data_IF_582611398704
#
_entry.id   IF_582611398704
#
_cell.length_a   1.000
_cell.length_b   1.000
_cell.length_c   1.000
_cell.angle_alpha   90.00
_cell.angle_beta   90.00
_cell.angle_gamma   90.00
#
_symmetry.space_group_name_H-M   'P 1'
#
loop_
_entity.id
_entity.type
_entity.pdbx_description
1 polymer ?
#
# COMPACT_ATOMS: atom_id res chain seq x y z
N UNK A 1 -16.56 13.30 -0.53
CA UNK A 1 -16.06 12.61 -1.34
C UNK A 1 -15.03 12.16 -1.36
N UNK A 2 -15.16 10.75 -1.04
CA UNK A 2 -13.43 10.15 -1.18
C UNK A 2 -13.21 10.33 -2.82
N UNK A 3 -12.41 10.95 -3.13
CA UNK A 3 -11.81 10.72 -4.37
C UNK A 3 -11.06 9.52 -5.15
N UNK A 4 -11.67 8.52 -5.39
CA UNK A 4 -11.39 7.53 -5.79
C UNK A 4 -10.80 7.39 -7.65
N UNK A 5 -9.87 8.28 -7.61
CA UNK A 5 -9.48 8.76 -9.20
C UNK A 5 -8.52 7.46 -9.20
N UNK A 6 -8.76 6.87 -10.50
CA UNK A 6 -8.51 5.50 -11.08
C UNK A 6 -6.85 6.32 -11.62
N UNK A 7 -5.96 6.21 -10.63
CA UNK A 7 -4.82 5.97 -10.85
C UNK A 7 -4.13 4.82 -11.13
N UNK A 8 -4.02 4.58 -12.82
CA UNK A 8 -3.86 3.14 -13.41
C UNK A 8 -2.96 2.47 -12.54
N UNK A 9 -2.00 2.98 -11.53
CA UNK A 9 -0.59 1.92 -10.73
C UNK A 9 -1.81 1.73 -9.71
N UNK A 10 -2.79 1.97 -8.98
CA UNK A 10 -3.05 1.98 -7.93
C UNK A 10 -4.31 0.78 -8.39
N UNK A 11 -4.50 -0.66 -7.42
CA UNK A 11 -5.34 -1.26 -7.40
C UNK A 11 -6.96 -1.13 -6.45
N UNK A 12 -7.57 -1.82 -6.59
CA UNK A 12 -8.70 -1.46 -5.18
C UNK A 12 -8.44 -1.79 -4.04
N UNK A 13 -7.54 -2.63 -3.58
CA UNK A 13 -6.81 -3.15 -2.46
C UNK A 13 -5.96 -2.04 -1.96
N UNK A 14 -5.15 -1.64 -2.80
CA UNK A 14 -4.37 0.05 -2.59
C UNK A 14 -5.49 1.11 -2.14
N UNK A 15 -6.40 1.34 -2.58
CA UNK A 15 -7.04 2.22 -2.53
C UNK A 15 -7.73 2.45 -0.74
N UNK A 16 -8.11 1.00 -0.25
CA UNK A 16 -8.54 0.72 0.56
C UNK A 16 -7.35 1.19 2.07
N UNK A 17 -6.31 0.47 1.27
CA UNK A 17 -5.09 1.06 2.54
C UNK A 17 -4.71 2.42 2.72
N UNK A 18 -4.55 3.30 1.62
CA UNK A 18 -4.27 4.78 0.98
C UNK A 18 -5.60 5.57 1.92
N UNK A 19 -6.41 5.24 2.10
CA UNK A 19 -7.68 5.90 3.37
C UNK A 19 -7.46 5.09 4.68
N UNK A 20 -6.98 4.32 4.96
CA UNK A 20 -7.19 3.58 6.39
C UNK A 20 -5.64 4.38 6.50
N UNK A 21 -4.71 4.19 6.05
CA UNK A 21 -3.16 5.08 6.79
C UNK A 21 -3.07 6.61 5.87
N UNK A 22 -3.65 7.43 5.65
CA UNK A 22 -4.16 8.35 5.52
C UNK A 22 -3.41 9.11 6.63
N UNK A 23 -3.85 9.18 8.08
CA UNK A 23 -3.53 9.70 9.17
C UNK A 23 -2.56 9.57 9.67
N UNK A 24 -1.71 8.53 9.09
CA UNK A 24 -0.66 7.90 9.83
C UNK A 24 0.55 7.98 9.09
N UNK A 25 0.06 8.43 7.56
CA UNK A 25 1.68 9.36 6.79
C UNK A 25 2.93 9.62 7.77
N UNK A 26 3.86 9.71 7.42
CA UNK A 26 5.18 10.24 8.19
C UNK A 26 5.53 9.69 9.05
N UNK A 27 4.89 8.85 10.37
CA UNK A 27 5.32 8.00 11.44
C UNK A 27 6.17 7.00 11.06
N UNK A 28 7.12 6.88 12.04
CA UNK A 28 8.54 5.99 11.63
C UNK A 28 7.35 4.78 12.52
N UNK A 29 6.65 4.19 11.78
CA UNK A 29 5.92 2.96 11.85
C UNK A 29 6.17 1.69 10.78
N UNK A 30 5.92 0.58 11.28
CA UNK A 30 5.84 -0.39 9.69
C UNK A 30 4.36 -1.09 9.95
N UNK A 31 4.26 -1.19 8.96
CA UNK A 31 2.59 -1.52 8.47
C UNK A 31 2.94 -2.90 7.87
N UNK A 32 2.12 -3.76 8.46
CA UNK A 32 1.96 -5.54 8.44
C UNK A 32 1.15 -5.96 7.37
N UNK A 33 0.86 -6.48 6.52
CA UNK A 33 -0.56 -6.22 5.47
C UNK A 33 -0.36 -7.74 5.09
N UNK A 34 -1.63 -8.69 5.13
CA UNK A 34 -1.91 -9.48 3.90
C UNK A 34 -1.63 -9.35 2.56
N UNK A 35 -1.49 -10.67 1.59
CA UNK A 35 -0.78 -10.58 0.69
C UNK A 35 -2.27 -9.98 -0.49
N UNK A 36 -3.59 -9.86 0.18
CA UNK A 36 -4.79 -8.67 -1.14
C UNK A 36 -4.13 -7.57 -0.81
N UNK A 37 -3.79 -6.93 -0.06
CA UNK A 37 -3.35 -5.60 0.30
C UNK A 37 -1.65 -5.28 0.21
N UNK A 38 -0.98 -6.45 -0.35
CA UNK A 38 0.34 -6.15 -0.37
C UNK A 38 0.87 -5.82 -2.43
N UNK A 39 1.28 -4.61 -2.59
CA UNK A 39 1.49 -4.61 -3.92
C UNK A 39 2.83 -3.73 -3.88
N UNK A 40 3.70 -3.69 -4.75
CA UNK A 40 4.97 -2.94 -5.05
C UNK A 40 4.88 -1.70 -5.17
N UNK A 41 3.97 -1.10 -6.26
CA UNK A 41 3.37 0.60 -6.30
C UNK A 41 3.08 0.71 -4.96
N UNK A 42 2.00 0.04 -3.92
CA UNK A 42 1.75 0.39 -2.72
C UNK A 42 2.86 0.73 -1.75
N UNK A 43 3.82 -0.63 -1.60
CA UNK A 43 5.15 -0.10 -1.09
C UNK A 43 6.01 1.21 -0.92
N UNK A 44 5.98 0.97 -2.46
CA UNK A 44 6.87 2.17 -2.86
C UNK A 44 6.81 3.79 -2.42
N UNK A 45 4.70 3.92 -2.86
CA UNK A 45 4.25 4.81 -1.98
C UNK A 45 4.08 5.02 -0.91
N UNK A 46 3.95 4.16 0.37
CA UNK A 46 4.27 4.25 1.73
C UNK A 46 5.51 4.54 1.95
N UNK A 47 6.74 3.61 1.45
CA UNK A 47 8.00 4.22 1.66
C UNK A 47 8.61 5.65 1.36
N UNK A 48 7.90 6.12 0.32
CA UNK A 48 8.15 7.86 0.28
C UNK A 48 7.79 8.42 1.18
N UNK A 49 6.69 8.07 1.82
CA UNK A 49 6.06 8.82 2.82
C UNK A 49 6.14 7.85 4.65
N UNK A 50 7.45 7.72 4.64
CA UNK A 50 8.04 7.35 6.18
C UNK A 50 7.53 6.48 6.59
N UNK A 51 6.89 5.44 6.08
CA UNK A 51 6.00 4.48 6.41
C UNK A 51 6.70 3.08 5.84
N UNK A 52 7.43 2.57 6.24
CA UNK A 52 8.09 0.92 6.83
C UNK A 52 6.85 -0.17 5.94
N UNK A 53 6.96 -1.14 5.10
CA UNK A 53 5.97 -1.93 4.88
C UNK A 53 6.34 -3.35 4.91
N UNK A 54 5.99 -4.32 5.46
CA UNK A 54 5.83 -5.65 5.24
C UNK A 54 4.83 -6.55 4.73
N UNK A 55 4.66 -7.60 4.22
CA UNK A 55 3.67 -8.39 4.20
C UNK A 55 4.23 -9.39 2.88
N UNK A 56 3.15 -10.52 2.85
CA UNK A 56 3.34 -11.44 2.40
C UNK A 56 2.84 -11.16 0.47
N UNK A 57 3.53 -11.79 -0.41
CA UNK A 57 3.39 -11.80 -2.15
C UNK A 57 2.55 -12.78 -1.94
N UNK A 58 1.40 -12.96 -2.94
CA UNK A 58 0.89 -13.85 -3.98
C UNK A 58 1.90 -14.82 -4.66
N UNK A 59 1.77 -15.67 -4.94
CA UNK A 59 2.92 -16.65 -5.44
C UNK A 59 2.91 -16.55 -7.11
N UNK A 60 1.98 -16.06 -7.40
CA UNK A 60 1.84 -15.85 -9.26
C UNK A 60 2.44 -14.02 -9.51
N UNK A 61 2.38 -13.39 -8.48
CA UNK A 61 3.16 -12.32 -8.52
C UNK A 61 4.46 -12.18 -8.29
N UNK A 62 5.47 -12.71 -9.34
CA UNK A 62 6.47 -12.70 -9.57
C UNK A 62 7.46 -11.70 -9.06
N UNK A 63 8.40 -11.72 -7.85
CA UNK A 63 8.71 -11.47 -6.74
C UNK A 63 10.13 -10.37 -7.67
N UNK A 64 9.82 -9.09 -7.64
CA UNK A 64 10.93 -8.02 -7.56
C UNK A 64 11.92 -7.95 -8.41
#
# INVERSE_FOLDING_TARGET
DVDISKNVLFGFSDSVVKVLMDRYLGENHVFYTDNYYTAPALTKYLQERGVGTVGTVRSHVSCF
#
